data_IF_921242423646
#
_entry.id   IF_921242423646
#
_cell.length_a   1.000
_cell.length_b   1.000
_cell.length_c   1.000
_cell.angle_alpha   90.00
_cell.angle_beta   90.00
_cell.angle_gamma   90.00
#
_symmetry.space_group_name_H-M   'P 1'
#
loop_
_entity.id
_entity.type
_entity.pdbx_description
1 polymer ?
#
# COMPACT_ATOMS: atom_id res chain seq x y z
N UNK A 1 11.44 12.51 -9.70
CA UNK A 1 11.68 12.95 -8.59
C UNK A 1 10.67 12.48 -7.40
N UNK A 2 9.47 12.77 -7.59
CA UNK A 2 8.45 12.56 -6.67
C UNK A 2 8.76 11.30 -5.41
N UNK A 3 9.18 9.87 -6.38
CA UNK A 3 9.21 8.82 -5.48
C UNK A 3 10.10 8.70 -4.45
N UNK A 4 11.29 10.43 -4.54
CA UNK A 4 12.95 10.24 -3.77
C UNK A 4 12.33 10.58 -2.60
N UNK A 5 11.50 12.09 -2.61
CA UNK A 5 11.08 12.62 -1.60
C UNK A 5 9.74 12.57 -0.77
N UNK A 6 9.08 12.00 -1.53
CA UNK A 6 7.60 11.34 -0.91
C UNK A 6 7.76 10.89 0.46
N UNK A 7 9.15 9.62 0.65
CA UNK A 7 9.14 9.40 1.72
C UNK A 7 9.51 9.72 2.95
N UNK A 8 10.52 11.00 2.91
CA UNK A 8 10.77 11.60 3.68
C UNK A 8 9.52 12.68 4.03
N UNK A 9 9.04 13.70 2.94
CA UNK A 9 7.69 13.85 3.18
C UNK A 9 6.69 13.27 4.42
N UNK A 10 6.66 12.31 4.13
CA UNK A 10 5.61 11.20 4.94
C UNK A 10 6.10 11.39 6.46
N UNK A 11 7.31 10.90 6.30
CA UNK A 11 7.65 10.87 8.07
C UNK A 11 7.94 12.02 8.07
N UNK A 12 7.91 13.28 7.13
CA UNK A 12 7.93 14.78 8.35
C UNK A 12 6.31 15.46 8.95
N UNK A 13 5.76 15.09 7.59
CA UNK A 13 4.12 15.39 8.07
C UNK A 13 3.41 14.36 9.27
N UNK A 14 4.27 12.87 9.31
CA UNK A 14 3.03 12.35 10.41
C UNK A 14 4.43 12.61 11.72
N UNK A 15 5.81 13.58 11.73
CA UNK A 15 6.20 14.29 12.83
C UNK A 15 5.61 15.37 13.18
N UNK A 16 5.39 16.47 12.26
CA UNK A 16 5.02 17.70 12.48
C UNK A 16 3.30 17.54 13.01
N UNK A 17 2.56 16.58 12.52
CA UNK A 17 1.19 16.71 12.74
C UNK A 17 1.02 15.35 12.64
N UNK A 18 1.01 14.77 14.01
CA UNK A 18 0.58 13.04 14.54
C UNK A 18 -0.67 13.02 14.18
N UNK A 19 -0.80 11.45 13.72
CA UNK A 19 -2.08 11.32 13.53
C UNK A 19 -3.10 11.01 15.01
N UNK A 20 -4.42 11.97 15.05
CA UNK A 20 -4.89 11.97 16.53
C UNK A 20 -6.14 11.06 16.46
N UNK A 21 -6.65 10.27 16.87
CA UNK A 21 -7.65 9.17 16.92
C UNK A 21 -7.64 7.98 16.55
N UNK A 22 -8.67 7.04 16.64
CA UNK A 22 -8.77 5.55 16.46
C UNK A 22 -9.25 5.92 15.23
N UNK A 23 -8.82 5.19 13.68
CA UNK A 23 -9.31 5.08 12.57
C UNK A 23 -10.14 3.55 12.66
N UNK A 24 -11.13 3.51 12.09
CA UNK A 24 -12.01 2.17 12.08
C UNK A 24 -11.66 1.56 11.05
N UNK A 25 -11.00 0.23 11.30
CA UNK A 25 -10.10 -0.41 10.06
C UNK A 25 -11.46 -0.36 8.74
N UNK A 26 -12.79 -0.83 9.44
CA UNK A 26 -13.71 -0.85 8.30
C UNK A 26 -14.51 0.25 7.34
N UNK A 27 -14.32 1.45 7.97
CA UNK A 27 -14.14 2.77 7.68
C UNK A 27 -12.85 3.13 6.60
N UNK A 28 -11.53 2.49 7.23
CA UNK A 28 -10.48 2.85 6.29
C UNK A 28 -9.99 2.26 4.73
N UNK A 29 -11.30 0.73 5.13
CA UNK A 29 -10.56 -0.26 3.76
C UNK A 29 -10.91 0.47 2.51
N UNK A 30 -12.13 0.87 2.57
CA UNK A 30 -12.54 1.26 1.46
C UNK A 30 -11.51 2.77 0.75
N UNK A 31 -11.40 3.64 1.23
CA UNK A 31 -10.23 4.53 0.75
C UNK A 31 -9.10 4.18 0.57
N UNK A 32 -8.58 3.18 1.15
CA UNK A 32 -7.47 2.45 1.03
C UNK A 32 -7.09 1.64 0.12
N UNK A 33 -7.84 1.03 -0.14
CA UNK A 33 -7.92 -0.84 -1.13
C UNK A 33 -8.67 0.56 -3.03
N UNK A 34 -9.41 1.37 -2.45
CA UNK A 34 -9.51 1.97 -4.03
C UNK A 34 -8.74 2.57 -4.81
N UNK A 35 -7.33 3.22 -4.50
CA UNK A 35 -6.37 3.63 -5.27
C UNK A 35 -5.53 2.79 -6.00
N UNK A 36 -5.12 1.74 -5.33
CA UNK A 36 -4.18 0.55 -5.82
C UNK A 36 -5.25 -0.57 -6.99
N UNK A 37 -6.18 -0.43 -6.50
CA UNK A 37 -7.19 -1.30 -7.39
C UNK A 37 -7.59 0.00 -8.80
N UNK A 38 -7.81 0.83 -8.49
CA UNK A 38 -8.10 1.98 -9.30
C UNK A 38 -6.72 1.41 -10.42
N UNK A 39 -6.03 2.07 -9.64
CA UNK A 39 -4.32 2.08 -10.74
C UNK A 39 -3.85 1.40 -11.31
N UNK A 40 -4.46 0.13 -10.83
CA UNK A 40 -3.81 -1.02 -11.10
C UNK A 40 -4.83 -1.66 -12.52
N UNK A 41 -5.96 -1.55 -12.13
CA UNK A 41 -6.78 -1.88 -13.52
C UNK A 41 -6.56 -0.78 -14.41
N UNK A 42 -6.77 0.13 -14.91
CA UNK A 42 -6.23 1.60 -15.19
C UNK A 42 -5.01 1.33 -16.04
N UNK A 43 -3.85 0.69 -15.34
CA UNK A 43 -2.33 0.33 -15.96
C UNK A 43 -2.89 -0.76 -16.86
N UNK A 44 -3.30 -2.08 -16.29
CA UNK A 44 -3.51 -3.33 -17.12
C UNK A 44 -4.34 -3.12 -18.67
N UNK A 45 -5.74 -2.43 -18.12
CA UNK A 45 -5.87 -1.96 -19.16
C UNK A 45 -5.38 -1.29 -20.40
N UNK A 46 -4.40 -0.15 -20.04
CA UNK A 46 -3.57 0.36 -20.91
C UNK A 46 -2.74 -0.20 -21.64
N UNK A 47 -1.84 -1.16 -20.66
CA UNK A 47 -1.17 -2.06 -21.03
C UNK A 47 -1.59 -3.16 -22.51
N UNK A 48 -2.43 -3.46 -22.21
CA UNK A 48 -3.40 -4.24 -23.13
C UNK A 48 -3.44 -3.27 -24.54
N UNK A 49 -3.82 -1.96 -24.28
CA UNK A 49 -4.42 -1.55 -25.59
C UNK A 49 -2.86 -0.75 -26.32
N UNK A 50 -1.82 -0.31 -25.29
CA UNK A 50 -0.40 0.40 -26.07
C UNK A 50 1.12 -0.31 -25.69
N UNK A 51 0.69 -1.07 -25.19
CA UNK A 51 1.50 -2.46 -24.98
C UNK A 51 2.60 -1.52 -23.71
N UNK A 52 2.16 -0.42 -22.91
CA UNK A 52 3.39 0.14 -21.98
C UNK A 52 2.47 -0.27 -21.04
N UNK A 53 3.95 -0.75 -20.02
CA UNK A 53 3.45 -1.25 -18.65
C UNK A 53 4.82 -0.13 -17.69
N UNK A 54 3.94 0.72 -16.46
CA UNK A 54 5.11 1.13 -15.55
C UNK A 54 5.93 -0.25 -15.15
N UNK A 55 5.51 -1.30 -14.38
CA UNK A 55 6.73 -2.05 -14.21
C UNK A 55 6.35 -3.64 -14.69
N UNK A 56 7.30 -3.92 -14.72
CA UNK A 56 7.87 -5.57 -15.75
C UNK A 56 6.75 -6.41 -14.74
N UNK A 57 6.39 -6.30 -13.80
CA UNK A 57 5.86 -7.63 -13.32
C UNK A 57 4.54 -7.22 -13.78
N UNK A 58 3.88 -6.21 -14.09
CA UNK A 58 2.51 -5.98 -14.84
C UNK A 58 2.28 -6.37 -16.18
N UNK A 59 3.62 -6.91 -16.71
CA UNK A 59 3.74 -7.10 -18.19
C UNK A 59 3.55 -8.76 -18.42
N UNK A 60 2.32 -8.99 -18.75
CA UNK A 60 2.03 -10.29 -18.83
C UNK A 60 3.13 -10.64 -19.86
N UNK A 61 4.14 -10.56 -20.65
CA UNK A 61 4.82 -11.26 -21.78
C UNK A 61 5.86 -11.90 -20.79
N UNK A 62 6.58 -11.21 -19.52
CA UNK A 62 7.20 -11.83 -18.15
C UNK A 62 6.59 -13.06 -17.79
N UNK A 63 5.75 -13.79 -18.39
CA UNK A 63 4.96 -15.43 -17.69
C UNK A 63 3.43 -15.34 -17.49
N UNK A 64 2.83 -14.44 -18.38
CA UNK A 64 1.55 -14.74 -18.62
C UNK A 64 0.85 -13.82 -17.42
N UNK A 65 -0.85 -13.43 -17.40
CA UNK A 65 -1.53 -13.16 -16.72
C UNK A 65 -1.75 -13.95 -15.30
N UNK A 66 -1.17 -14.76 -15.14
CA UNK A 66 -1.18 -15.38 -13.69
C UNK A 66 0.48 -15.05 -13.26
N UNK A 67 1.14 -15.11 -13.31
CA UNK A 67 2.37 -14.14 -12.69
C UNK A 67 2.38 -12.87 -12.53
N UNK A 68 1.51 -12.04 -13.38
CA UNK A 68 0.91 -10.75 -12.79
C UNK A 68 0.16 -10.64 -11.48
N UNK A 69 -1.00 -11.76 -11.59
CA UNK A 69 -1.80 -11.78 -10.51
C UNK A 69 -1.02 -12.43 -9.09
N UNK A 70 -0.14 -13.78 -9.32
CA UNK A 70 0.74 -14.08 -7.98
C UNK A 70 1.43 -12.32 -7.41
N UNK A 71 2.26 -11.80 -8.31
CA UNK A 71 2.85 -10.51 -7.53
C UNK A 71 2.04 -9.65 -7.24
N UNK A 72 1.13 -9.13 -7.62
CA UNK A 72 -0.05 -8.70 -7.39
C UNK A 72 -0.38 -9.08 -6.00
N UNK A 73 -1.06 -10.04 -5.98
CA UNK A 73 -1.51 -10.53 -4.63
C UNK A 73 -0.34 -10.81 -3.44
N UNK A 74 0.69 -10.99 -4.09
CA UNK A 74 1.76 -11.37 -3.21
C UNK A 74 1.97 -9.75 -2.47
N UNK A 75 2.39 -9.01 -3.40
CA UNK A 75 2.78 -7.40 -2.99
C UNK A 75 1.40 -6.78 -2.05
N UNK A 76 0.72 -7.23 -2.05
CA UNK A 76 -0.81 -6.64 -1.61
C UNK A 76 -0.67 -7.65 -0.60
N UNK A 77 -0.69 -8.95 -0.10
CA UNK A 77 -0.27 -9.31 1.19
C UNK A 77 1.25 -9.10 2.09
N UNK A 78 2.06 -8.76 1.12
CA UNK A 78 3.30 -8.21 1.96
C UNK A 78 2.57 -6.73 2.59
N UNK A 79 2.07 -5.91 2.14
CA UNK A 79 2.00 -4.40 3.08
C UNK A 79 0.41 -4.88 3.75
N UNK A 80 -0.59 -5.46 3.52
CA UNK A 80 -1.32 -5.83 4.61
C UNK A 80 -0.34 -6.75 6.26
N UNK A 81 0.65 -7.39 5.93
CA UNK A 81 1.28 -8.12 7.10
C UNK A 81 2.12 -6.99 7.35
N UNK A 82 2.70 -5.74 6.70
CA UNK A 82 3.40 -4.93 7.16
C UNK A 82 2.65 -3.50 7.96
N UNK A 83 1.50 -3.68 7.42
CA UNK A 83 0.54 -2.72 8.34
C UNK A 83 -0.35 -3.10 9.45
N UNK A 84 -0.46 -4.73 9.97
CA UNK A 84 -0.87 -5.67 10.88
C UNK A 84 0.77 -5.55 11.97
N UNK A 85 1.69 -5.77 11.25
CA UNK A 85 2.96 -5.57 12.22
C UNK A 85 2.59 -4.07 13.17
N UNK A 86 2.83 -3.08 12.31
CA UNK A 86 2.77 -1.60 12.95
C UNK A 86 1.74 -1.58 13.76
N UNK A 87 0.85 -2.15 13.48
CA UNK A 87 -0.66 -1.58 14.32
C UNK A 87 -0.51 -2.43 15.20
N UNK A 88 0.03 -3.91 15.54
CA UNK A 88 0.26 -4.30 16.83
C UNK A 88 1.06 -4.24 17.36
N UNK A 89 2.23 -3.53 16.87
CA UNK A 89 3.52 -2.53 17.71
C UNK A 89 3.15 -1.78 18.51
N UNK A 90 2.45 -0.85 17.71
CA UNK A 90 1.74 0.34 17.91
C UNK A 90 0.81 0.46 19.64
N UNK A 91 0.06 -0.81 19.21
CA UNK A 91 -1.16 -0.74 20.61
C UNK A 91 0.14 -1.51 21.69
N UNK A 92 0.63 -2.20 21.67
CA UNK A 92 1.22 -2.79 22.56
C UNK A 92 2.52 -1.39 22.91
N UNK A 93 2.65 -1.14 22.61
CA UNK A 93 3.48 0.32 22.76
C UNK A 93 2.91 1.37 23.84
N UNK A 94 1.69 1.43 23.27
CA UNK A 94 0.61 2.33 23.91
C UNK A 94 0.09 1.44 25.02
N UNK A 95 -0.01 0.56 25.00
CA UNK A 95 -0.57 0.09 26.56
C UNK A 95 0.36 -0.01 27.37
N UNK A 96 1.64 -0.72 27.25
CA UNK A 96 2.66 -0.12 28.40
C UNK A 96 2.91 1.14 28.73
N UNK A 97 2.48 2.39 28.11
CA UNK A 97 2.38 3.92 28.56
C UNK A 97 1.36 4.18 29.23
N UNK A 98 0.26 3.18 29.45
CA UNK A 98 -1.26 3.74 30.33
C UNK A 98 -0.83 3.12 31.47
N UNK A 99 0.25 1.42 31.92
CA UNK A 99 0.06 1.15 33.24
C UNK A 99 1.41 1.95 34.00
N UNK A 100 1.29 3.30 34.56
CA UNK A 100 2.03 3.41 35.34
C UNK A 100 2.14 2.53 37.24
#
# INVERSE_FOLDING_TARGET
VLHRVMPVAVIADWLIAPPHGSLSFRKALIPWLAPPLVWTTVTLIRGAVDGWYPYPFLNPENGGYSTVALYSVGILGLLLAVVWLVATVGTALRARRRDP
#
